data_IF_312733613725
#
_entry.id   IF_312733613725
#
_cell.length_a   1.000
_cell.length_b   1.000
_cell.length_c   1.000
_cell.angle_alpha   90.00
_cell.angle_beta   90.00
_cell.angle_gamma   90.00
#
_symmetry.space_group_name_H-M   'P 1'
#
loop_
_entity.id
_entity.type
_entity.pdbx_description
1 polymer ?
#
# COMPACT_ATOMS: atom_id res chain seq x y z
N UNK A 1 -11.49 25.55 8.22
CA UNK A 1 -10.87 23.67 6.82
C UNK A 1 -11.71 23.60 5.59
N UNK A 2 -11.33 24.39 5.11
CA UNK A 2 -12.33 24.17 3.87
C UNK A 2 -12.70 22.65 2.78
N UNK A 3 -13.87 22.09 3.25
CA UNK A 3 -14.18 20.45 2.58
C UNK A 3 -13.99 20.42 1.24
N UNK A 4 -13.12 19.56 0.85
CA UNK A 4 -13.66 19.49 -1.03
C UNK A 4 -14.63 19.45 -1.64
N UNK A 5 -14.83 20.47 -2.21
CA UNK A 5 -16.22 20.37 -3.03
C UNK A 5 -16.48 19.22 -4.08
N UNK A 6 -17.89 18.98 -3.66
CA UNK A 6 -18.52 17.61 -4.42
C UNK A 6 -18.01 17.31 -5.86
N UNK A 7 -17.51 18.74 -6.67
CA UNK A 7 -17.33 18.62 -7.82
C UNK A 7 -16.66 17.66 -8.39
N UNK A 8 -15.06 17.76 -7.32
CA UNK A 8 -13.74 17.15 -7.05
C UNK A 8 -13.89 15.34 -6.90
N UNK A 9 -14.87 15.27 -5.81
CA UNK A 9 -15.50 13.77 -6.19
C UNK A 9 -16.34 13.12 -7.31
N UNK A 10 -17.18 13.96 -7.55
CA UNK A 10 -17.57 13.75 -9.04
C UNK A 10 -16.83 13.20 -10.18
N UNK A 11 -15.12 14.32 -10.48
CA UNK A 11 -14.57 14.26 -11.61
C UNK A 11 -13.39 13.10 -11.77
N UNK A 12 -13.32 12.55 -9.71
CA UNK A 12 -13.03 11.35 -9.79
C UNK A 12 -13.34 9.91 -9.85
N UNK A 13 -14.91 10.03 -9.52
CA UNK A 13 -16.06 9.09 -10.02
C UNK A 13 -16.29 9.16 -11.70
N UNK A 14 -15.55 10.06 -12.60
CA UNK A 14 -15.52 10.04 -13.97
C UNK A 14 -14.62 9.55 -14.33
N UNK A 15 -13.23 9.56 -13.62
CA UNK A 15 -11.93 9.29 -14.23
C UNK A 15 -11.92 7.79 -13.50
N UNK A 16 -13.03 7.13 -13.57
CA UNK A 16 -12.74 5.39 -13.07
C UNK A 16 -12.99 5.17 -14.66
N UNK A 17 -12.03 3.44 -14.75
CA UNK A 17 -12.40 2.81 -16.10
C UNK A 17 -14.00 2.31 -16.38
N UNK A 18 -14.58 2.65 -16.15
CA UNK A 18 -15.98 2.44 -16.09
C UNK A 18 -16.61 3.48 -17.05
N UNK A 19 -16.05 4.24 -17.45
CA UNK A 19 -15.75 5.85 -18.29
C UNK A 19 -15.38 4.88 -19.25
N UNK A 20 -14.00 4.70 -19.55
CA UNK A 20 -13.71 4.05 -20.98
C UNK A 20 -14.27 2.68 -21.64
N UNK A 21 -14.47 2.08 -20.87
CA UNK A 21 -16.10 0.75 -20.70
C UNK A 21 -17.18 1.30 -22.30
N UNK A 22 -17.51 2.37 -21.03
CA UNK A 22 -18.88 3.64 -21.54
C UNK A 22 -18.64 3.76 -22.74
N UNK A 23 -17.27 4.38 -23.33
CA UNK A 23 -17.03 5.35 -24.47
C UNK A 23 -16.75 3.94 -25.54
N UNK A 24 -16.06 3.01 -25.20
CA UNK A 24 -15.86 2.21 -26.22
C UNK A 24 -16.97 1.34 -26.70
N UNK A 25 -18.07 1.15 -26.09
CA UNK A 25 -19.74 1.14 -26.45
C UNK A 25 -20.46 1.44 -26.79
N UNK A 26 -19.84 3.31 -26.63
CA UNK A 26 -21.04 4.21 -27.20
C UNK A 26 -20.23 4.26 -28.52
N UNK A 27 -19.38 4.01 -28.82
CA UNK A 27 -18.58 4.35 -30.28
C UNK A 27 -18.64 3.05 -31.47
N UNK A 28 -18.74 1.75 -30.37
CA UNK A 28 -19.33 0.67 -31.23
C UNK A 28 -20.34 0.73 -31.39
N UNK A 29 -22.01 1.57 -31.08
CA UNK A 29 -23.09 1.70 -31.37
C UNK A 29 -23.44 2.92 -32.66
N UNK A 30 -22.37 4.08 -32.13
CA UNK A 30 -21.84 5.06 -33.21
C UNK A 30 -21.39 4.42 -34.58
N UNK A 31 -20.95 3.49 -34.65
CA UNK A 31 -20.49 2.88 -35.57
C UNK A 31 -21.76 2.12 -36.34
N UNK A 32 -22.49 1.08 -35.60
CA UNK A 32 -23.44 0.38 -36.38
C UNK A 32 -24.49 1.00 -36.72
N UNK A 33 -24.49 2.51 -35.96
CA UNK A 33 -25.46 3.57 -36.70
C UNK A 33 -24.99 3.82 -37.82
N UNK A 34 -23.71 4.23 -37.78
CA UNK A 34 -23.80 5.04 -39.53
C UNK A 34 -23.25 3.86 -40.69
N UNK A 35 -22.69 2.54 -40.34
CA UNK A 35 -23.03 1.22 -40.79
C UNK A 35 -24.29 1.19 -41.61
N UNK A 36 -25.45 1.97 -40.90
CA UNK A 36 -26.94 1.86 -42.05
C UNK A 36 -27.85 0.52 -41.43
N UNK A 37 -27.42 -0.46 -40.46
CA UNK A 37 -27.94 -1.28 -40.23
C UNK A 37 -29.08 -1.57 -39.48
N UNK A 38 -29.59 -0.32 -39.01
CA UNK A 38 -30.57 -0.16 -37.70
C UNK A 38 -31.20 1.39 -37.80
N UNK A 39 -32.75 1.39 -38.58
CA UNK A 39 -33.21 2.35 -39.21
C UNK A 39 -34.55 2.64 -38.09
N UNK A 40 -34.84 1.83 -37.35
CA UNK A 40 -35.47 1.90 -36.30
C UNK A 40 -35.41 1.26 -35.12
N UNK A 41 -36.15 1.97 -33.87
CA UNK A 41 -35.68 1.16 -32.37
C UNK A 41 -33.97 1.28 -31.72
N UNK A 42 -33.60 2.30 -32.21
CA UNK A 42 -31.94 2.02 -31.97
C UNK A 42 -31.92 2.54 -30.22
N UNK A 43 -32.55 3.52 -29.71
CA UNK A 43 -32.47 3.71 -28.46
C UNK A 43 -32.94 2.30 -27.67
N UNK A 44 -33.73 1.72 -27.62
CA UNK A 44 -34.06 0.53 -26.63
C UNK A 44 -33.01 -0.70 -26.96
N UNK A 45 -32.60 -0.86 -28.34
CA UNK A 45 -31.35 -2.26 -28.09
C UNK A 45 -29.95 -1.17 -27.39
N UNK A 46 -29.66 0.18 -27.70
CA UNK A 46 -28.48 0.54 -26.62
C UNK A 46 -28.49 0.35 -25.29
N UNK A 47 -30.13 0.63 -25.16
CA UNK A 47 -30.32 0.82 -23.17
C UNK A 47 -30.33 -0.88 -23.02
N UNK A 48 -30.80 -1.68 -23.45
CA UNK A 48 -31.04 -3.38 -23.52
C UNK A 48 -29.71 -3.35 -23.38
N UNK A 49 -28.38 -3.46 -24.49
CA UNK A 49 -27.28 -4.02 -23.81
C UNK A 49 -26.43 -2.91 -22.89
N UNK A 50 -26.89 -1.63 -22.79
CA UNK A 50 -26.24 -1.31 -21.70
C UNK A 50 -26.63 -1.88 -20.14
N UNK A 51 -28.19 -2.40 -20.27
CA UNK A 51 -28.20 -2.75 -18.81
C UNK A 51 -27.98 -4.37 -18.62
N UNK A 52 -27.74 -4.94 -20.39
CA UNK A 52 -27.56 -6.46 -19.92
C UNK A 52 -25.56 -6.46 -19.66
N UNK A 53 -25.29 -5.42 -19.85
CA UNK A 53 -23.56 -5.06 -19.40
C UNK A 53 -23.37 -4.71 -18.17
N UNK A 54 -24.61 -4.28 -17.77
CA UNK A 54 -24.46 -3.73 -16.43
C UNK A 54 -24.83 -4.89 -15.12
N UNK A 55 -25.87 -5.85 -16.08
CA UNK A 55 -26.20 -7.46 -15.18
C UNK A 55 -25.29 -8.63 -15.03
N UNK A 56 -24.62 -8.19 -16.35
CA UNK A 56 -23.59 -9.30 -16.25
C UNK A 56 -22.32 -9.36 -15.73
N UNK A 57 -21.87 -7.83 -15.66
CA UNK A 57 -20.36 -7.82 -14.88
C UNK A 57 -20.74 -7.86 -13.34
N UNK A 58 -20.46 -8.47 -12.26
CA UNK A 58 -20.56 -8.80 -10.89
C UNK A 58 -19.59 -7.32 -10.46
N UNK A 59 -20.06 -6.87 -9.54
CA UNK A 59 -19.47 -5.85 -8.60
C UNK A 59 -18.50 -6.33 -7.61
N UNK A 60 -18.60 -7.75 -8.20
CA UNK A 60 -17.21 -8.78 -6.74
C UNK A 60 -15.63 -8.61 -7.47
N UNK A 61 -15.37 -8.14 -8.75
CA UNK A 61 -14.29 -8.81 -9.76
C UNK A 61 -13.17 -7.98 -9.37
N UNK A 62 -13.27 -7.17 -8.58
CA UNK A 62 -11.97 -5.92 -8.30
C UNK A 62 -11.46 -5.73 -6.79
N UNK A 63 -12.62 -6.89 -5.55
CA UNK A 63 -11.92 -7.41 -4.64
C UNK A 63 -11.44 -8.30 -4.33
N UNK A 64 -11.55 -9.43 -5.26
CA UNK A 64 -10.83 -11.22 -5.31
C UNK A 64 -9.32 -10.67 -6.34
N UNK A 65 -9.14 -9.85 -6.82
CA UNK A 65 -8.25 -9.49 -8.08
C UNK A 65 -7.61 -8.49 -6.86
N UNK A 66 -7.68 -7.74 -5.78
CA UNK A 66 -6.81 -6.56 -5.32
C UNK A 66 -6.38 -7.57 -4.23
N UNK A 67 -6.94 -8.30 -3.02
CA UNK A 67 -6.57 -9.14 -2.42
C UNK A 67 -5.33 -10.18 -2.96
N UNK A 68 -5.77 -10.90 -4.29
CA UNK A 68 -4.79 -11.53 -4.45
C UNK A 68 -2.88 -10.53 -4.94
N UNK A 69 -3.35 -9.53 -5.70
CA UNK A 69 -2.31 -8.58 -5.97
C UNK A 69 -2.03 -8.29 -4.43
N UNK A 70 -2.24 -7.88 -3.58
CA UNK A 70 -1.77 -7.12 -2.45
C UNK A 70 -1.06 -8.56 -1.32
N UNK A 71 -1.84 -10.00 -1.40
CA UNK A 71 -1.04 -10.66 -0.68
C UNK A 71 0.63 -11.03 -1.28
N UNK A 72 0.32 -11.15 -2.85
CA UNK A 72 1.37 -11.46 -3.55
C UNK A 72 2.57 -10.51 -3.82
N UNK A 73 2.40 -9.09 -3.47
CA UNK A 73 3.38 -7.88 -2.74
C UNK A 73 3.83 -7.94 -1.62
N UNK A 74 2.93 -8.61 -0.55
CA UNK A 74 3.19 -8.26 0.83
C UNK A 74 4.53 -10.03 1.07
N UNK A 75 3.99 -11.11 0.13
CA UNK A 75 5.06 -11.96 0.40
C UNK A 75 6.14 -11.84 -0.68
N UNK A 76 6.03 -10.61 -1.71
CA UNK A 76 7.38 -10.13 -2.56
C UNK A 76 8.68 -9.27 -1.71
N UNK A 77 7.58 -8.68 -0.81
CA UNK A 77 8.31 -7.59 -0.12
C UNK A 77 9.28 -8.45 1.32
N UNK A 78 8.55 -8.97 1.78
CA UNK A 78 9.42 -9.86 3.15
C UNK A 78 10.42 -10.76 2.05
N UNK A 79 10.68 -11.57 1.18
CA UNK A 79 11.35 -12.59 0.62
C UNK A 79 12.32 -11.50 -0.24
N UNK A 80 12.08 -10.13 -0.30
CA UNK A 80 13.44 -9.20 -1.30
C UNK A 80 14.47 -9.07 0.09
N UNK A 81 13.90 -8.71 0.98
CA UNK A 81 14.04 -8.22 2.15
C UNK A 81 15.01 -9.40 3.12
N UNK A 82 14.38 -10.88 3.02
CA UNK A 82 15.22 -12.09 3.63
C UNK A 82 16.88 -11.87 2.61
N UNK A 83 16.19 -11.71 1.38
CA UNK A 83 17.02 -12.19 0.21
C UNK A 83 18.44 -11.52 0.31
N UNK A 84 18.26 -9.98 0.50
CA UNK A 84 18.83 -9.07 1.05
C UNK A 84 19.53 -8.97 2.55
N UNK A 85 19.11 -9.34 3.31
CA UNK A 85 19.71 -9.22 5.03
C UNK A 85 20.93 -11.01 4.42
N UNK A 86 20.26 -11.98 3.85
CA UNK A 86 20.95 -13.27 3.81
C UNK A 86 22.64 -13.32 2.71
N UNK A 87 22.33 -12.13 1.30
CA UNK A 87 23.32 -11.54 0.79
C UNK A 87 24.34 -10.63 1.47
N UNK A 88 23.86 -9.56 2.57
CA UNK A 88 24.67 -8.58 3.24
C UNK A 88 25.00 -8.75 4.52
N UNK A 89 24.67 -9.73 5.00
CA UNK A 89 24.97 -9.77 6.72
C UNK A 89 26.45 -9.97 6.72
N UNK A 90 26.89 -11.04 5.92
CA UNK A 90 28.54 -11.11 6.10
C UNK A 90 29.82 -10.40 5.47
N UNK A 91 29.02 -9.36 4.58
CA UNK A 91 29.94 -8.99 4.16
C UNK A 91 29.67 -7.38 5.38
N UNK A 92 28.82 -6.69 5.74
CA UNK A 92 28.65 -5.98 6.54
C UNK A 92 29.08 -5.79 8.49
N UNK A 93 29.59 -4.61 8.72
CA UNK A 93 29.65 -4.39 10.59
C UNK A 93 28.49 -5.15 10.92
N UNK A 94 29.30 -5.61 12.18
CA UNK A 94 28.08 -6.59 12.93
C UNK A 94 26.95 -5.56 13.36
N UNK A 95 27.31 -4.09 14.00
CA UNK A 95 26.39 -3.23 14.12
C UNK A 95 25.29 -2.62 12.93
N UNK A 96 25.94 -3.12 11.95
CA UNK A 96 24.92 -2.55 10.41
C UNK A 96 24.01 -4.05 10.24
N UNK A 97 24.82 -5.12 10.49
CA UNK A 97 24.35 -6.59 10.15
C UNK A 97 22.79 -6.16 11.44
N UNK A 98 23.10 -6.37 12.20
CA UNK A 98 21.79 -5.92 13.22
C UNK A 98 20.77 -4.75 13.55
N UNK A 99 21.53 -3.62 12.59
CA UNK A 99 20.02 -3.41 12.41
C UNK A 99 19.45 -3.56 11.27
N UNK A 100 20.16 -3.76 9.84
CA UNK A 100 19.29 -4.57 9.31
C UNK A 100 18.62 -5.70 9.65
N UNK A 101 18.60 -6.38 10.09
CA UNK A 101 17.79 -7.78 10.92
C UNK A 101 16.77 -7.12 11.72
N UNK A 102 16.56 -6.01 12.15
CA UNK A 102 15.83 -5.38 12.95
C UNK A 102 14.76 -4.83 11.97
N UNK A 103 15.30 -4.04 10.90
CA UNK A 103 14.07 -3.64 9.48
C UNK A 103 13.72 -4.93 9.50
N UNK A 104 14.45 -5.94 8.90
CA UNK A 104 13.76 -7.67 8.15
C UNK A 104 12.41 -7.92 9.31
N UNK A 105 12.74 -7.66 10.93
CA UNK A 105 11.64 -7.87 11.97
C UNK A 105 10.37 -7.58 11.74
N UNK A 106 10.84 -5.95 11.38
CA UNK A 106 9.70 -4.82 11.30
C UNK A 106 8.98 -5.05 10.00
N UNK A 107 9.61 -5.18 8.73
CA UNK A 107 8.66 -5.45 7.89
C UNK A 107 7.95 -6.50 7.93
N UNK A 108 8.76 -8.21 8.24
CA UNK A 108 7.42 -8.89 8.10
C UNK A 108 6.43 -8.88 9.20
N UNK A 109 6.24 -7.98 10.30
CA UNK A 109 5.23 -7.67 10.94
C UNK A 109 4.54 -6.65 10.46
N UNK A 110 4.79 -5.54 9.70
CA UNK A 110 4.05 -4.80 8.96
C UNK A 110 3.48 -4.75 7.79
N UNK A 111 4.37 -6.03 7.25
CA UNK A 111 3.87 -6.34 5.66
C UNK A 111 2.20 -6.37 5.52
N UNK A 112 1.27 -7.30 6.43
CA UNK A 112 0.35 -7.56 6.39
C UNK A 112 -0.32 -6.03 6.26
N UNK A 113 -0.43 -5.49 7.24
CA UNK A 113 -1.01 -3.81 8.25
C UNK A 113 -0.46 -3.11 6.47
N UNK A 114 0.81 -3.06 5.80
CA UNK A 114 1.07 -2.37 4.99
C UNK A 114 0.19 -2.37 3.52
N UNK A 115 -0.18 -3.36 3.17
CA UNK A 115 -1.16 -4.21 2.30
C UNK A 115 -2.31 -4.87 2.50
N UNK A 116 -3.03 -3.92 3.81
CA UNK A 116 -4.30 -4.21 4.49
C UNK A 116 -5.34 -3.14 3.95
N UNK A 117 -5.06 -1.90 3.52
CA UNK A 117 -5.40 -0.66 3.33
C UNK A 117 -5.87 0.76 3.82
N UNK A 118 -5.15 0.32 5.63
CA UNK A 118 -5.15 1.27 6.34
C UNK A 118 -4.16 2.29 6.22
N UNK A 119 -3.19 1.87 5.46
CA UNK A 119 -2.05 3.29 5.04
C UNK A 119 -1.98 3.39 4.08
N UNK A 120 -2.03 4.87 3.79
CA UNK A 120 -2.20 5.59 2.39
C UNK A 120 -1.30 4.53 1.38
N UNK A 121 -1.91 4.28 0.14
CA UNK A 121 -1.24 3.84 -0.96
C UNK A 121 0.51 4.19 -1.17
N UNK A 122 0.10 5.98 -1.50
CA UNK A 122 1.44 6.43 -1.76
C UNK A 122 2.40 6.50 -0.75
N UNK A 123 2.06 5.74 0.98
CA UNK A 123 3.18 5.94 1.62
C UNK A 123 3.53 4.14 1.69
N UNK A 124 2.73 3.21 1.86
CA UNK A 124 3.00 2.14 1.58
C UNK A 124 3.90 1.52 0.25
N UNK A 125 3.40 2.57 -0.79
CA UNK A 125 4.53 2.41 -2.30
C UNK A 125 5.66 2.66 -1.91
N UNK A 126 5.86 3.53 -1.66
CA UNK A 126 6.76 4.47 -1.26
C UNK A 126 8.08 3.61 -0.21
N UNK A 127 7.59 3.32 0.45
CA UNK A 127 8.17 1.98 1.67
C UNK A 127 8.67 0.81 0.62
N UNK A 128 7.88 0.16 0.22
CA UNK A 128 8.02 -0.65 -0.89
C UNK A 128 9.06 -0.35 -1.87
N UNK A 129 9.12 0.88 -2.08
CA UNK A 129 9.94 1.05 -3.15
C UNK A 129 11.72 1.69 -2.51
N UNK A 130 11.46 2.51 -1.41
CA UNK A 130 12.74 2.51 -0.52
C UNK A 130 13.42 0.75 -0.14
N UNK A 131 12.98 0.23 0.65
CA UNK A 131 12.91 -1.48 0.73
C UNK A 131 13.75 -1.99 -0.12
N UNK A 132 12.86 -2.06 -1.40
CA UNK A 132 13.50 -3.06 -2.85
C UNK A 132 14.13 -2.44 -3.83
N UNK A 133 14.28 -1.07 -3.70
CA UNK A 133 15.13 -0.26 -4.59
C UNK A 133 16.14 0.71 -4.05
N UNK A 134 16.42 1.23 -2.74
CA UNK A 134 16.93 2.54 -2.73
C UNK A 134 17.64 1.62 -1.48
N UNK A 135 17.32 0.73 -0.62
CA UNK A 135 18.17 -0.01 0.62
C UNK A 135 19.42 -0.78 -0.07
N UNK A 136 19.05 -1.78 -1.47
CA UNK A 136 20.41 -2.15 -1.97
C UNK A 136 21.28 -1.54 -2.09
N UNK A 137 20.83 -0.58 -3.02
CA UNK A 137 21.66 0.37 -3.68
C UNK A 137 22.71 0.93 -2.66
N UNK A 138 21.44 1.28 -1.51
CA UNK A 138 23.24 2.05 -0.46
C UNK A 138 23.71 0.84 0.23
N UNK A 139 23.17 -0.06 0.53
CA UNK A 139 24.66 -1.26 1.25
C UNK A 139 25.36 -1.46 0.03
N UNK A 140 24.87 -1.37 -1.48
CA UNK A 140 25.70 -1.70 -2.40
C UNK A 140 27.41 -0.67 -2.16
N UNK A 141 26.44 0.53 -2.22
CA UNK A 141 27.53 1.84 -2.34
C UNK A 141 28.57 1.73 -0.56
N UNK A 142 28.12 1.08 -0.02
CA UNK A 142 28.98 1.18 1.02
C UNK A 142 29.62 -0.05 0.96
N UNK A 143 29.71 -1.09 0.73
CA UNK A 143 30.51 -2.34 0.66
C UNK A 143 31.39 -2.01 -1.08
N UNK A 144 31.26 -1.21 -1.98
CA UNK A 144 32.13 -0.89 -2.76
C UNK A 144 33.03 -0.11 -2.03
N UNK A 145 33.56 0.55 -0.36
CA UNK A 145 33.94 1.16 0.26
C UNK A 145 35.02 0.28 0.90
N UNK A 146 36.44 0.24 0.72
CA UNK A 146 37.51 -0.64 1.68
C UNK A 146 37.22 -0.41 3.03
N UNK A 147 37.48 -1.48 3.18
CA UNK A 147 36.42 -1.84 5.34
C UNK A 147 37.19 -0.25 5.91
N UNK A 148 39.02 -0.16 6.01
CA UNK A 148 39.63 1.08 6.83
C UNK A 148 38.98 1.89 6.39
N UNK A 149 38.88 2.37 5.09
CA UNK A 149 38.26 3.49 4.44
C UNK A 149 37.29 4.28 5.27
N UNK A 150 36.04 3.48 5.29
CA UNK A 150 34.40 3.10 5.66
C UNK A 150 34.92 3.77 6.84
N UNK A 151 35.39 3.35 7.98
CA UNK A 151 35.90 3.42 9.55
C UNK A 151 36.46 4.22 9.91
N UNK A 152 37.57 4.76 9.44
CA UNK A 152 38.44 5.51 9.45
C UNK A 152 38.85 7.19 9.03
N UNK A 153 37.98 6.99 7.36
CA UNK A 153 38.22 8.54 7.06
C UNK A 153 36.91 9.19 7.05
N UNK A 154 37.00 10.51 7.63
CA UNK A 154 35.80 11.44 7.81
C UNK A 154 35.23 11.73 6.57
N UNK A 155 33.96 11.45 5.95
CA UNK A 155 33.35 12.28 4.43
C UNK A 155 32.42 13.09 4.54
N UNK A 156 32.12 13.14 5.88
CA UNK A 156 30.80 14.38 5.75
C UNK A 156 30.57 14.39 7.30
N UNK A 157 30.38 15.78 7.66
CA UNK A 157 29.80 16.44 8.82
C UNK A 157 30.57 15.64 9.78
N UNK A 158 31.81 15.79 10.19
CA UNK A 158 32.59 14.97 10.76
C UNK A 158 32.59 13.38 11.25
N UNK A 159 31.95 12.79 10.35
CA UNK A 159 31.13 11.44 10.41
C UNK A 159 31.86 10.18 9.32
N UNK A 160 32.30 9.07 9.53
CA UNK A 160 32.34 8.43 8.72
C UNK A 160 31.73 7.70 7.88
N UNK A 161 31.91 6.88 6.57
CA UNK A 161 30.86 6.23 6.01
C UNK A 161 30.41 5.32 6.71
N UNK A 162 30.71 4.40 7.35
CA UNK A 162 30.35 3.67 8.29
C UNK A 162 29.03 4.40 9.49
N UNK A 163 29.49 5.37 9.60
CA UNK A 163 28.39 6.07 10.68
C UNK A 163 27.23 6.51 10.21
N UNK A 164 27.44 7.36 8.57
CA UNK A 164 26.55 7.90 7.61
C UNK A 164 25.26 6.40 7.51
N UNK A 165 26.16 5.47 6.81
CA UNK A 165 25.12 4.34 6.63
C UNK A 165 24.46 3.84 7.77
N UNK A 166 25.33 4.02 9.30
CA UNK A 166 24.47 3.56 10.20
C UNK A 166 23.22 4.31 10.40
N UNK A 167 23.37 5.43 10.34
CA UNK A 167 22.38 6.56 10.40
C UNK A 167 21.49 6.54 9.33
N UNK A 168 21.41 6.34 8.30
CA UNK A 168 20.51 6.03 6.73
C UNK A 168 19.82 4.82 7.14
N UNK A 169 20.18 3.60 8.26
CA UNK A 169 19.64 2.54 9.04
C UNK A 169 18.31 3.00 9.73
N UNK A 170 18.85 4.01 10.40
CA UNK A 170 18.25 4.40 11.57
C UNK A 170 17.01 5.19 11.22
N UNK A 171 17.22 5.55 10.17
CA UNK A 171 16.09 6.85 9.40
C UNK A 171 15.17 5.94 9.12
N UNK A 172 15.74 4.95 8.29
CA UNK A 172 14.60 3.83 7.73
C UNK A 172 13.57 3.01 8.98
N UNK A 173 14.24 2.40 10.20
CA UNK A 173 13.76 2.08 11.01
C UNK A 173 12.73 3.01 11.73
N UNK A 174 13.31 4.02 11.87
CA UNK A 174 12.15 5.42 12.50
C UNK A 174 10.82 5.44 11.83
N UNK A 175 10.64 5.28 9.99
CA UNK A 175 9.93 5.31 9.39
C UNK A 175 9.12 4.59 9.68
N UNK A 176 9.76 3.04 10.10
CA UNK A 176 8.63 1.73 10.15
C UNK A 176 8.12 1.91 11.36
N UNK A 177 8.63 2.25 12.41
CA UNK A 177 7.97 2.54 13.81
C UNK A 177 7.02 3.23 13.63
N UNK A 178 7.19 4.85 13.06
CA UNK A 178 5.71 5.68 12.62
C UNK A 178 4.38 4.76 11.92
N UNK A 179 4.82 4.12 11.13
CA UNK A 179 4.52 3.12 10.50
C UNK A 179 3.70 2.34 10.88
N UNK A 180 3.99 1.59 12.13
CA UNK A 180 3.66 0.58 13.01
C UNK A 180 2.59 1.29 13.63
N UNK A 181 3.16 2.59 14.46
CA UNK A 181 2.29 3.05 15.00
C UNK A 181 0.76 3.84 14.27
N UNK A 182 0.89 4.33 12.92
CA UNK A 182 -0.89 4.50 12.25
C UNK A 182 -1.01 3.26 12.17
N UNK A 183 -0.51 2.06 11.90
CA UNK A 183 -1.28 0.71 12.15
C UNK A 183 -1.82 0.41 13.27
N UNK A 184 -1.27 0.42 14.14
CA UNK A 184 -1.72 -0.07 15.52
C UNK A 184 -2.93 0.80 16.32
N UNK A 185 -2.50 2.21 15.87
CA UNK A 185 -3.46 2.88 16.32
C UNK A 185 -5.33 3.17 15.47
N UNK A 186 -4.97 2.72 14.84
CA UNK A 186 -6.47 2.08 13.97
C UNK A 186 -7.24 0.80 15.01
N UNK A 187 -6.32 -0.14 14.72
CA UNK A 187 -7.01 -1.55 16.14
C UNK A 187 -6.74 -0.74 17.54
N UNK A 188 -6.02 0.01 17.96
CA UNK A 188 -6.64 0.32 19.37
C UNK A 188 -7.93 0.98 19.79
N UNK A 189 -8.52 1.63 17.96
CA UNK A 189 -9.20 2.76 17.95
C UNK A 189 -10.77 1.47 18.15
N UNK A 190 -10.34 0.19 17.56
CA UNK A 190 -11.54 -0.65 17.31
C UNK A 190 -11.57 -1.34 18.82
N UNK A 191 -10.48 -1.89 19.55
CA UNK A 191 -10.92 -2.20 20.81
C UNK A 191 -11.77 -1.58 21.51
N UNK A 192 -11.21 0.10 21.89
CA UNK A 192 -11.78 0.73 22.84
C UNK A 192 -12.92 1.15 21.99
N UNK A 193 -13.84 1.18 20.55
CA UNK A 193 -15.14 1.31 20.32
C UNK A 193 -16.16 0.08 20.97
N UNK A 194 -15.57 -1.84 20.71
CA UNK A 194 -15.68 -2.54 21.18
C UNK A 194 -16.13 -2.80 22.83
N UNK A 195 -15.12 -1.57 23.82
CA UNK A 195 -15.53 -1.91 25.10
C UNK A 195 -16.60 -0.39 25.32
N UNK A 196 -16.88 0.12 24.64
CA UNK A 196 -17.69 0.98 24.70
C UNK A 196 -19.50 0.09 24.36
N UNK A 197 -19.42 -0.48 23.06
CA UNK A 197 -20.32 -1.52 22.82
C UNK A 197 -20.87 -1.96 23.96
N UNK A 198 -20.29 -3.14 24.42
CA UNK A 198 -20.31 -4.14 25.88
C UNK A 198 -20.78 -3.15 26.55
N UNK A 199 -20.20 -2.42 27.15
CA UNK A 199 -20.49 -1.32 28.16
C UNK A 199 -21.96 -0.52 28.38
N UNK A 200 -22.50 -0.44 26.86
CA UNK A 200 -24.04 -0.03 26.85
C UNK A 200 -24.62 -1.29 26.78
N UNK A 201 -24.46 -2.30 25.97
CA UNK A 201 -25.42 -3.51 25.67
C UNK A 201 -25.50 -4.29 27.08
N UNK A 202 -24.74 -3.78 28.01
CA UNK A 202 -24.78 -4.43 29.63
C UNK A 202 -24.89 -3.71 30.59
N UNK A 203 -25.08 -2.38 30.37
CA UNK A 203 -25.67 -1.52 31.01
C UNK A 203 -27.48 -1.30 31.44
N UNK A 204 -28.58 -2.14 30.46
CA UNK A 204 -29.64 -2.45 31.11
C UNK A 204 -30.18 -3.54 31.54
N UNK A 205 -29.17 -4.45 31.67
CA UNK A 205 -29.11 -5.76 32.54
C UNK A 205 -29.15 -6.19 34.05
N UNK A 206 -28.89 -4.70 34.93
CA UNK A 206 -28.17 -4.56 36.19
C UNK A 206 -29.22 -3.80 36.83
N UNK A 207 -30.34 -3.81 36.09
CA UNK A 207 -31.71 -3.08 36.49
C UNK A 207 -33.12 -3.58 37.31
N UNK A 208 -32.96 -5.17 36.67
CA UNK A 208 -34.02 -5.79 36.89
C UNK A 208 -33.92 -6.80 37.70
N UNK A 209 -33.25 -6.53 39.13
CA UNK A 209 -33.51 -7.66 40.57
C UNK A 209 -33.84 -6.05 41.34
N UNK A 210 -34.74 -6.23 41.36
CA UNK A 210 -35.50 -5.56 42.82
C UNK A 210 -36.97 -6.18 42.79
#
# INVERSE_FOLDING_TARGET
MASPSFKTRLLLAFYSTRNIAGCAAALAGVTLFLAGVIQDWWFPIVVGLYAAAWLIVPAGRGQMASTILESANQESLVRAMEDLYAKAKGKLPKEAAARLAHILQMVRELAPGLFSGEVPPAQSMALAATITRDLPQTINHYLKLPPLFASMTVVHDGKTSKQLFIEQLDLLDGQLVKIAESIYRHDADAVVANGRFLQDKFRPMAYTEL
#
